data_IF_627312769637
#
_entry.id   IF_627312769637
#
_cell.length_a   1.000
_cell.length_b   1.000
_cell.length_c   1.000
_cell.angle_alpha   90.00
_cell.angle_beta   90.00
_cell.angle_gamma   90.00
#
_symmetry.space_group_name_H-M   'P 1'
#
loop_
_entity.id
_entity.type
_entity.pdbx_description
1 polymer ?
#
# COMPACT_ATOMS: atom_id res chain seq x y z
N UNK A 1 -20.04 -2.91 20.81
CA UNK A 1 -20.16 -2.71 19.66
C UNK A 1 -19.50 -3.51 18.65
N UNK A 2 -20.68 -3.61 17.22
CA UNK A 2 -20.36 -4.79 16.55
C UNK A 2 -18.93 -4.88 15.87
N UNK A 3 -17.64 -5.41 16.17
CA UNK A 3 -16.92 -5.69 14.61
C UNK A 3 -16.55 -6.27 13.83
N UNK A 4 -16.43 -4.98 13.30
CA UNK A 4 -15.89 -5.34 11.80
C UNK A 4 -15.28 -6.69 11.32
N UNK A 5 -15.44 -7.13 10.30
CA UNK A 5 -14.66 -8.33 9.85
C UNK A 5 -13.41 -7.86 8.95
N UNK A 6 -12.54 -8.68 8.29
CA UNK A 6 -11.52 -8.47 7.78
C UNK A 6 -11.86 -7.65 6.88
N UNK A 7 -12.46 -8.41 5.59
CA UNK A 7 -13.09 -7.70 4.48
C UNK A 7 -13.74 -6.48 4.89
N UNK A 8 -14.41 -6.36 5.32
CA UNK A 8 -14.96 -4.61 5.81
C UNK A 8 -13.76 -3.73 5.82
N UNK A 9 -12.53 -3.77 6.82
CA UNK A 9 -11.57 -3.21 6.82
C UNK A 9 -10.68 -3.20 5.51
N UNK A 10 -10.45 -4.50 5.32
CA UNK A 10 -10.19 -4.10 3.65
C UNK A 10 -10.81 -3.37 2.71
N UNK A 11 -11.65 -3.64 2.73
CA UNK A 11 -12.68 -2.52 1.52
C UNK A 11 -12.77 -0.83 1.88
N UNK A 12 -12.68 -0.45 3.33
CA UNK A 12 -12.27 0.53 4.10
C UNK A 12 -11.03 1.11 3.83
N UNK A 13 -9.88 0.26 3.90
CA UNK A 13 -8.71 0.86 3.62
C UNK A 13 -8.34 0.80 1.91
N UNK A 14 -9.31 0.09 0.96
CA UNK A 14 -9.08 0.60 -0.38
C UNK A 14 -9.64 1.38 -1.12
N UNK A 15 -11.26 1.89 -0.25
CA UNK A 15 -11.81 3.28 -0.69
C UNK A 15 -11.20 4.62 -0.34
N UNK A 16 -10.46 4.40 1.21
CA UNK A 16 -9.55 5.26 1.75
C UNK A 16 -8.33 5.49 0.43
N UNK A 17 -7.77 4.76 0.43
CA UNK A 17 -6.62 4.39 -0.85
C UNK A 17 -6.52 5.55 -2.25
N UNK A 18 -7.50 4.84 -2.86
CA UNK A 18 -8.59 5.08 -4.62
C UNK A 18 -8.82 6.77 -4.09
N UNK A 19 -9.79 7.21 -2.82
CA UNK A 19 -10.23 8.39 -2.37
C UNK A 19 -8.82 9.45 -1.97
N UNK A 20 -8.03 9.46 -1.47
CA UNK A 20 -6.62 9.84 -1.36
C UNK A 20 -5.85 10.09 -2.23
N UNK A 21 -5.46 9.38 -3.08
CA UNK A 21 -4.37 9.11 -4.43
C UNK A 21 -5.16 9.49 -5.23
N UNK A 22 -6.48 9.01 -6.07
CA UNK A 22 -7.36 9.43 -7.33
C UNK A 22 -8.51 10.14 -7.16
N UNK A 23 -8.99 10.59 -6.29
CA UNK A 23 -10.20 11.09 -5.60
C UNK A 23 -11.44 10.20 -6.30
N UNK A 24 -11.36 9.11 -5.84
CA UNK A 24 -12.40 7.91 -6.34
C UNK A 24 -12.68 6.89 -5.04
N UNK A 25 -13.46 5.80 -5.51
CA UNK A 25 -13.93 4.84 -4.33
C UNK A 25 -14.10 3.75 -5.24
N UNK A 26 -14.13 2.78 -4.39
CA UNK A 26 -14.12 1.75 -5.14
C UNK A 26 -15.56 0.71 -5.55
N UNK A 27 -16.75 1.41 -5.04
CA UNK A 27 -17.89 1.33 -5.70
C UNK A 27 -18.03 1.67 -7.08
N UNK A 28 -17.45 3.20 -7.07
CA UNK A 28 -17.57 3.80 -9.00
C UNK A 28 -16.93 3.24 -9.58
N UNK A 29 -15.35 2.67 -9.26
CA UNK A 29 -15.02 1.70 -10.37
C UNK A 29 -15.23 0.69 -10.81
N UNK A 30 -16.29 -0.12 -9.80
CA UNK A 30 -16.70 -1.36 -9.92
C UNK A 30 -17.76 -1.26 -9.81
N UNK A 31 -18.48 0.10 -10.78
CA UNK A 31 -19.61 -0.18 -12.31
C UNK A 31 -19.12 -0.18 -13.42
N UNK A 32 -18.35 -1.10 -14.03
CA UNK A 32 -18.23 -0.84 -15.43
C UNK A 32 -18.81 -2.25 -15.81
N UNK A 33 -19.75 -3.25 -14.71
CA UNK A 33 -19.86 -4.38 -15.38
C UNK A 33 -21.69 -3.83 -16.05
N UNK A 34 -22.02 -2.91 -16.13
CA UNK A 34 -22.87 -2.42 -17.60
C UNK A 34 -21.71 -2.19 -18.57
N UNK A 35 -22.02 -2.95 -19.66
CA UNK A 35 -21.77 -3.18 -21.10
C UNK A 35 -20.07 -2.92 -21.59
N UNK A 36 -19.15 -3.59 -21.53
CA UNK A 36 -18.09 -3.97 -21.54
C UNK A 36 -17.81 -3.99 -23.72
N UNK A 37 -18.84 -4.20 -23.60
CA UNK A 37 -18.86 -3.86 -25.53
C UNK A 37 -18.61 -2.97 -26.37
N UNK A 38 -18.63 -1.79 -25.63
CA UNK A 38 -18.36 -0.62 -25.72
C UNK A 38 -17.04 0.67 -25.47
N UNK A 39 -16.14 0.11 -24.98
CA UNK A 39 -15.22 0.80 -24.22
C UNK A 39 -14.15 1.46 -25.13
N UNK A 40 -14.32 2.97 -25.57
CA UNK A 40 -12.76 3.25 -26.20
C UNK A 40 -11.61 2.24 -25.61
N UNK A 41 -10.91 2.17 -26.88
CA UNK A 41 -9.61 1.31 -26.36
C UNK A 41 -8.42 2.09 -26.20
N UNK A 42 -8.60 3.36 -25.31
CA UNK A 42 -7.61 4.42 -25.17
C UNK A 42 -8.61 5.01 -24.09
N UNK A 43 -8.84 4.64 -22.78
CA UNK A 43 -8.93 4.83 -21.12
C UNK A 43 -7.30 5.34 -20.78
N UNK A 44 -7.16 6.35 -21.18
CA UNK A 44 -5.63 6.72 -20.72
C UNK A 44 -5.59 6.43 -19.11
N UNK A 45 -4.87 6.31 -18.59
CA UNK A 45 -4.49 6.51 -16.91
C UNK A 45 -5.03 7.50 -16.56
N UNK A 46 -5.94 6.95 -15.51
CA UNK A 46 -6.33 8.16 -14.72
C UNK A 46 -5.36 9.14 -13.62
N UNK A 47 -5.06 10.13 -14.27
CA UNK A 47 -4.05 10.74 -13.56
C UNK A 47 -3.93 10.77 -12.26
N UNK A 48 -3.06 10.40 -11.47
CA UNK A 48 -3.04 10.91 -10.34
C UNK A 48 -2.89 11.95 -9.54
N UNK A 49 -3.77 12.59 -8.25
CA UNK A 49 -4.03 13.14 -7.92
C UNK A 49 -3.17 13.91 -7.23
N UNK A 50 -2.08 14.35 -7.21
CA UNK A 50 -0.97 14.95 -7.34
C UNK A 50 -0.82 14.57 -5.28
N UNK A 51 -1.11 13.66 -4.87
CA UNK A 51 -0.66 13.22 -3.19
C UNK A 51 -0.45 11.70 -3.68
N UNK A 52 1.01 11.25 -3.38
CA UNK A 52 1.31 10.41 -3.43
C UNK A 52 1.30 9.98 -1.74
N UNK A 53 1.23 8.39 -1.52
CA UNK A 53 1.13 7.97 -0.10
C UNK A 53 2.69 7.38 0.28
N UNK A 54 3.42 7.40 0.98
CA UNK A 54 4.10 6.61 1.72
C UNK A 54 3.64 5.59 2.62
N UNK A 55 4.57 4.61 2.92
CA UNK A 55 4.05 3.25 3.83
C UNK A 55 4.83 3.07 4.80
N UNK A 56 5.10 3.67 6.01
CA UNK A 56 5.97 3.17 7.11
C UNK A 56 5.24 2.60 7.98
N UNK A 57 6.41 1.59 8.19
CA UNK A 57 6.20 0.45 9.21
C UNK A 57 6.89 0.37 10.51
N UNK A 58 6.13 0.48 11.61
CA UNK A 58 6.61 -0.01 12.89
C UNK A 58 6.69 -1.53 12.99
N UNK A 59 7.62 -2.42 13.19
CA UNK A 59 7.33 -4.27 13.53
C UNK A 59 7.06 -4.88 12.05
N UNK A 60 6.55 -5.77 12.16
CA UNK A 60 5.96 -6.49 11.37
C UNK A 60 4.94 -7.85 11.75
N UNK A 61 4.26 -8.45 10.83
CA UNK A 61 3.50 -9.77 10.28
C UNK A 61 1.64 -8.50 10.03
N UNK A 62 0.71 -9.07 10.70
CA UNK A 62 -0.47 -8.34 9.94
C UNK A 62 -0.53 -7.45 9.88
N UNK A 63 -0.14 -6.43 10.87
CA UNK A 63 0.14 -4.86 11.27
C UNK A 63 0.56 -4.28 9.90
N UNK A 64 1.58 -4.74 9.49
CA UNK A 64 2.05 -4.24 8.05
C UNK A 64 2.07 -5.14 6.89
N UNK A 65 1.51 -6.34 6.71
CA UNK A 65 1.36 -7.05 5.64
C UNK A 65 -0.08 -6.90 4.79
N UNK A 66 -1.24 -6.64 6.18
CA UNK A 66 -2.69 -6.44 5.99
C UNK A 66 -2.51 -5.19 5.02
N UNK A 67 -2.07 -3.88 5.31
CA UNK A 67 -2.57 -2.81 5.06
C UNK A 67 -1.40 -2.89 3.93
N UNK A 68 -0.06 -3.29 3.18
CA UNK A 68 0.61 -3.07 2.34
C UNK A 68 0.08 -3.65 1.24
N UNK A 69 -1.08 -4.74 1.22
CA UNK A 69 -1.57 -5.39 0.43
C UNK A 69 -2.61 -5.03 -0.04
N UNK A 70 -3.39 -3.89 0.44
CA UNK A 70 -4.25 -2.82 -0.30
C UNK A 70 -4.11 -2.62 -1.82
N UNK A 71 -2.82 -2.66 -2.16
CA UNK A 71 -2.26 -2.14 -3.59
C UNK A 71 -2.62 -2.86 -4.72
N UNK A 72 -1.83 -4.45 -3.87
CA UNK A 72 -2.34 -5.58 -4.71
C UNK A 72 -3.20 -6.13 -4.79
N UNK A 73 -4.01 -5.95 -4.03
CA UNK A 73 -5.49 -6.46 -3.72
C UNK A 73 -6.72 -5.32 -4.71
N UNK A 74 -6.23 -4.05 -5.10
CA UNK A 74 -7.08 -3.23 -5.99
C UNK A 74 -6.68 -3.43 -7.57
N UNK A 75 -5.24 -3.98 -7.74
CA UNK A 75 -4.71 -4.12 -8.84
C UNK A 75 -5.01 -5.42 -9.59
N UNK A 76 -4.62 -7.06 -8.40
CA UNK A 76 -4.73 -8.15 -9.28
C UNK A 76 -6.28 -8.83 -8.89
N UNK A 77 -7.00 -8.38 -7.78
CA UNK A 77 -8.20 -8.86 -6.91
C UNK A 77 -9.47 -8.34 -8.05
N UNK A 78 -9.25 -7.04 -7.56
CA UNK A 78 -10.25 -6.13 -8.46
C UNK A 78 -10.26 -5.65 -9.78
N UNK A 79 -9.04 -5.86 -10.29
CA UNK A 79 -8.67 -5.07 -11.60
C UNK A 79 -9.19 -3.97 -12.34
N UNK A 80 -8.44 -2.90 -10.91
CA UNK A 80 -8.54 -1.87 -11.00
C UNK A 80 -6.83 -0.81 -11.10
N UNK A 81 -7.21 -0.28 -11.62
CA UNK A 81 -5.97 0.76 -11.69
C UNK A 81 -5.68 1.59 -10.22
N UNK A 82 -4.45 1.40 -10.01
CA UNK A 82 -3.98 2.71 -9.00
C UNK A 82 -2.57 2.93 -8.92
N UNK A 83 -2.15 3.82 -7.75
CA UNK A 83 -0.80 3.85 -7.83
C UNK A 83 -0.32 3.20 -6.98
N UNK A 84 0.88 2.30 -7.04
CA UNK A 84 1.91 2.22 -6.02
C UNK A 84 2.20 2.69 -5.14
N UNK A 85 2.70 2.39 -4.02
CA UNK A 85 2.86 3.16 -2.96
C UNK A 85 4.16 3.94 -3.05
N UNK A 86 4.16 5.04 -3.16
CA UNK A 86 5.49 6.11 -3.41
C UNK A 86 6.08 6.12 -2.10
N UNK A 87 6.57 5.69 -1.25
CA UNK A 87 7.55 5.32 -0.75
C UNK A 87 7.30 3.99 0.70
N UNK A 88 8.70 3.48 1.01
CA UNK A 88 8.31 2.41 1.85
C UNK A 88 9.59 2.56 3.36
N UNK A 89 8.90 2.72 4.11
CA UNK A 89 10.18 2.23 4.96
C UNK A 89 9.86 1.18 6.09
N UNK A 90 10.67 0.46 6.48
CA UNK A 90 10.34 -0.52 7.60
C UNK A 90 11.59 -0.29 8.88
N UNK A 91 10.78 -0.84 10.27
CA UNK A 91 11.91 -0.75 10.95
C UNK A 91 11.31 -1.93 11.69
N UNK A 92 12.16 -3.19 11.83
CA UNK A 92 12.27 -4.59 12.32
C UNK A 92 13.32 -4.83 13.31
N UNK A 93 13.26 -5.43 14.28
CA UNK A 93 14.34 -5.98 15.29
C UNK A 93 14.62 -7.78 14.09
N UNK A 94 13.68 -7.98 13.31
CA UNK A 94 14.16 -9.34 12.48
C UNK A 94 14.92 -9.14 11.78
N UNK A 95 16.48 -9.83 11.50
CA UNK A 95 17.29 -10.38 10.26
C UNK A 95 16.08 -11.18 9.46
N UNK A 96 16.69 -10.46 7.94
CA UNK A 96 15.86 -11.16 6.28
C UNK A 96 16.28 -12.56 6.65
N UNK A 97 15.50 -13.62 7.47
CA UNK A 97 15.61 -14.96 7.29
C UNK A 97 14.75 -15.32 6.39
N UNK A 98 15.23 -16.12 5.64
CA UNK A 98 14.88 -16.99 3.91
C UNK A 98 13.05 -16.91 4.17
N UNK A 99 12.43 -16.12 3.70
CA UNK A 99 11.08 -16.94 4.07
C UNK A 99 10.04 -16.02 4.54
N UNK A 100 9.62 -15.09 4.89
CA UNK A 100 9.63 -14.07 6.18
C UNK A 100 8.43 -13.09 5.12
N UNK A 101 7.19 -13.29 4.90
CA UNK A 101 6.59 -12.20 4.24
C UNK A 101 6.86 -10.45 4.39
N UNK A 102 7.25 -10.28 5.37
CA UNK A 102 7.45 -9.07 6.26
C UNK A 102 9.38 -8.51 6.17
N UNK A 103 10.14 -10.11 5.96
CA UNK A 103 11.71 -9.73 5.35
C UNK A 103 11.75 -10.12 3.94
N UNK A 104 10.80 -9.86 3.02
CA UNK A 104 10.77 -10.28 1.37
C UNK A 104 12.01 -8.81 0.52
N UNK A 105 12.84 -9.32 0.28
CA UNK A 105 13.81 -8.89 -0.72
C UNK A 105 12.99 -7.34 -1.36
N UNK A 106 13.51 -6.71 -1.11
CA UNK A 106 13.27 -5.35 -2.07
C UNK A 106 12.78 -5.93 -3.66
N UNK A 107 12.98 -6.93 -4.36
CA UNK A 107 12.49 -7.13 -5.98
C UNK A 107 11.45 -7.93 -4.91
N UNK A 108 11.18 -8.67 -4.20
CA UNK A 108 9.53 -9.16 -4.24
C UNK A 108 8.55 -8.12 -4.09
N UNK A 109 8.86 -7.31 -3.58
CA UNK A 109 7.85 -6.58 -3.47
C UNK A 109 7.54 -5.69 -4.37
N UNK A 110 8.59 -5.25 -5.52
CA UNK A 110 8.18 -4.89 -6.79
C UNK A 110 7.50 -5.79 -7.94
N UNK A 111 7.38 -7.18 -7.66
CA UNK A 111 6.92 -8.20 -8.56
C UNK A 111 5.38 -8.32 -8.22
N UNK A 112 5.33 -8.01 -6.97
CA UNK A 112 3.86 -8.28 -6.45
C UNK A 112 2.71 -7.04 -6.57
N UNK A 113 3.44 -5.77 -7.35
CA UNK A 113 2.65 -4.66 -7.61
C UNK A 113 2.54 -3.71 -5.96
N UNK A 114 3.52 -4.11 -5.18
CA UNK A 114 3.72 -3.26 -4.18
C UNK A 114 4.16 -1.75 -3.74
N UNK A 115 5.68 -1.39 -4.90
CA UNK A 115 5.90 -0.69 -5.03
C UNK A 115 6.68 -0.79 -6.58
N UNK A 116 6.84 0.76 -7.18
CA UNK A 116 7.80 0.60 -8.35
C UNK A 116 9.23 0.51 -8.11
N UNK A 117 9.75 0.01 -9.10
CA UNK A 117 11.59 0.19 -9.08
C UNK A 117 12.36 0.89 -8.46
N UNK A 118 12.12 2.79 -8.84
CA UNK A 118 11.87 3.63 -8.62
C UNK A 118 11.74 4.31 -7.09
N UNK A 119 10.62 3.31 -6.51
CA UNK A 119 10.47 3.33 -5.20
C UNK A 119 11.25 3.82 -4.20
N UNK A 120 11.68 4.79 -3.52
CA UNK A 120 12.42 5.04 -2.15
C UNK A 120 11.52 4.27 -1.37
N UNK A 121 12.78 2.89 -0.88
CA UNK A 121 12.69 1.94 0.43
C UNK A 121 13.87 1.74 1.12
N UNK A 122 13.86 1.15 2.72
CA UNK A 122 14.60 1.38 2.92
C UNK A 122 14.36 0.54 4.19
N UNK A 123 14.86 -0.64 5.17
CA UNK A 123 14.69 -1.19 5.66
C UNK A 123 15.59 -1.09 6.72
N UNK A 124 15.16 -0.77 8.22
CA UNK A 124 16.44 -0.45 9.15
C UNK A 124 15.97 -1.89 10.33
N UNK A 125 16.96 -2.38 10.46
CA UNK A 125 17.08 -3.73 11.34
C UNK A 125 17.86 -3.17 12.73
N UNK A 126 16.63 -2.75 13.85
CA UNK A 126 16.69 -2.12 15.13
C UNK A 126 15.55 -2.24 15.67
N UNK A 127 15.80 -2.15 16.99
CA UNK A 127 14.60 -1.81 17.74
C UNK A 127 14.08 -0.59 17.64
N UNK A 128 12.61 -0.71 17.84
CA UNK A 128 12.02 0.29 16.80
C UNK A 128 11.95 1.31 18.15
N UNK A 129 11.66 0.99 19.33
CA UNK A 129 11.88 2.19 20.38
C UNK A 129 12.77 2.89 20.60
N UNK A 130 14.31 2.62 19.90
CA UNK A 130 15.39 3.52 19.82
C UNK A 130 14.91 4.14 18.98
N UNK A 131 14.99 3.81 17.48
CA UNK A 131 15.16 4.25 16.30
C UNK A 131 13.75 5.12 15.97
N UNK A 132 12.63 4.63 16.27
CA UNK A 132 11.83 5.63 15.73
C UNK A 132 11.24 6.91 16.63
N UNK A 133 11.46 7.03 17.62
CA UNK A 133 11.66 8.51 18.64
C UNK A 133 12.84 9.17 17.63
N UNK A 134 14.20 9.05 17.48
CA UNK A 134 14.76 9.48 16.98
C UNK A 134 14.37 10.26 15.33
N UNK A 135 13.70 9.12 14.72
CA UNK A 135 13.21 9.77 13.45
C UNK A 135 12.05 10.58 13.59
N UNK A 136 11.27 10.61 14.39
CA UNK A 136 9.97 11.71 14.76
C UNK A 136 10.69 12.57 15.31
N UNK A 137 11.53 12.72 16.22
CA UNK A 137 12.02 13.72 16.59
C UNK A 137 12.70 14.70 15.38
N UNK A 138 13.42 14.07 14.38
CA UNK A 138 14.02 14.84 13.52
C UNK A 138 12.60 15.41 12.13
N UNK A 139 11.59 14.24 12.12
CA UNK A 139 10.69 14.77 10.77
C UNK A 139 10.32 15.77 11.41
N UNK A 140 9.45 15.50 12.43
CA UNK A 140 8.32 16.81 13.40
C UNK A 140 8.39 17.73 13.86
N UNK A 141 10.11 17.68 14.34
CA UNK A 141 10.76 19.02 14.98
C UNK A 141 10.61 19.22 16.55
N UNK A 142 10.81 17.84 16.99
CA UNK A 142 10.67 17.99 18.45
C UNK A 142 11.76 18.13 19.50
#
# INVERSE_FOLDING_TARGET
GCVRSGTEYMGALADWYLQTTMIQNVCEQASPLADTANLPENVGPCAPNGAAIGFFQIGGGIAGDFPICVVPMIHQDLRLECPCWAYFCQISDSTTSYGSYSGAVPNEKITWGKLEEDTPKFIIESDATIVVPLIFAHVLGW
#
